data_IF_778800590360
#
_entry.id   IF_778800590360
#
_cell.length_a   1.000
_cell.length_b   1.000
_cell.length_c   1.000
_cell.angle_alpha   90.00
_cell.angle_beta   90.00
_cell.angle_gamma   90.00
#
_symmetry.space_group_name_H-M   'P 1'
#
loop_
_entity.id
_entity.type
_entity.pdbx_description
1 polymer ?
#
# COMPACT_ATOMS: atom_id res chain seq x y z
N UNK A 1 -12.27 -20.77 4.34
CA UNK A 1 -11.09 -20.87 5.18
C UNK A 1 -10.59 -19.61 5.06
N UNK A 2 -10.53 -18.52 6.52
CA UNK A 2 -9.66 -17.34 6.50
C UNK A 2 -9.35 -16.73 7.40
N UNK A 3 -9.11 -17.82 8.60
CA UNK A 3 -8.99 -17.22 10.14
C UNK A 3 -7.52 -17.62 10.30
N UNK A 4 -6.53 -16.86 9.62
CA UNK A 4 -5.13 -16.70 9.99
C UNK A 4 -5.15 -15.83 11.05
N UNK A 5 -4.09 -16.30 12.29
CA UNK A 5 -3.86 -15.69 13.25
C UNK A 5 -2.77 -14.47 13.00
N UNK A 6 -2.67 -13.24 13.39
CA UNK A 6 -1.84 -12.18 13.10
C UNK A 6 -0.31 -12.61 13.26
N UNK A 7 0.47 -13.38 14.16
CA UNK A 7 1.65 -13.97 13.72
C UNK A 7 2.13 -15.18 13.22
N UNK A 8 0.67 -15.46 12.22
CA UNK A 8 0.82 -16.61 10.86
C UNK A 8 1.10 -15.80 9.47
N UNK A 9 0.56 -14.99 9.69
CA UNK A 9 0.27 -13.68 8.69
C UNK A 9 1.92 -12.94 8.58
N UNK A 10 2.93 -12.92 9.50
CA UNK A 10 3.81 -11.91 10.37
C UNK A 10 5.16 -13.00 9.77
N UNK A 11 4.77 -14.17 10.12
CA UNK A 11 6.10 -14.89 9.61
C UNK A 11 5.67 -15.35 8.32
N UNK A 12 4.70 -15.57 7.33
CA UNK A 12 4.46 -15.71 6.40
C UNK A 12 5.25 -14.66 5.47
N UNK A 13 5.12 -13.36 5.65
CA UNK A 13 5.33 -12.32 5.41
C UNK A 13 7.24 -11.95 5.10
N UNK A 14 7.34 -12.25 6.24
CA UNK A 14 8.83 -12.65 6.70
C UNK A 14 9.50 -13.47 5.67
N UNK A 15 9.20 -14.65 5.46
CA UNK A 15 9.86 -15.77 4.59
C UNK A 15 9.82 -15.23 3.36
N UNK A 16 8.35 -14.70 2.84
CA UNK A 16 7.88 -14.36 1.65
C UNK A 16 9.20 -13.49 1.12
N UNK A 17 9.47 -12.52 1.94
CA UNK A 17 10.32 -10.92 1.58
C UNK A 17 11.54 -11.70 1.95
N UNK A 18 11.73 -12.73 2.51
CA UNK A 18 13.24 -12.89 3.13
C UNK A 18 13.82 -11.92 4.26
N UNK A 19 13.07 -11.76 5.04
CA UNK A 19 13.11 -11.04 6.27
C UNK A 19 14.14 -11.42 7.14
N UNK A 20 15.22 -11.23 7.49
CA UNK A 20 15.62 -11.78 8.95
C UNK A 20 15.35 -11.75 10.56
N UNK A 21 14.20 -10.71 10.01
CA UNK A 21 13.30 -10.54 11.82
C UNK A 21 11.80 -10.34 10.87
N UNK A 22 11.43 -10.80 12.26
CA UNK A 22 9.53 -10.75 12.13
C UNK A 22 9.60 -9.09 12.14
N UNK A 23 8.52 -8.62 10.96
CA UNK A 23 8.16 -7.49 10.38
C UNK A 23 7.47 -6.85 11.95
N UNK A 24 8.60 -5.57 12.24
CA UNK A 24 7.41 -4.51 13.48
C UNK A 24 7.47 -3.40 13.07
N UNK A 25 6.58 -2.50 13.38
CA UNK A 25 5.45 -3.02 14.59
C UNK A 25 4.58 -4.28 13.51
N UNK A 26 3.50 -4.39 14.63
CA UNK A 26 2.50 -5.25 13.76
C UNK A 26 1.75 -4.99 12.46
N UNK A 27 1.14 -3.71 12.20
CA UNK A 27 0.60 -3.24 11.12
C UNK A 27 1.70 -2.99 10.08
N UNK A 28 3.18 -2.93 10.57
CA UNK A 28 3.59 -3.51 8.84
C UNK A 28 3.81 -4.41 8.73
N UNK A 29 3.81 -5.61 8.74
CA UNK A 29 3.28 -7.00 8.30
C UNK A 29 2.08 -6.81 7.99
N UNK A 30 0.85 -5.98 8.16
CA UNK A 30 -0.19 -6.12 7.37
C UNK A 30 -0.39 -5.49 6.04
N UNK A 31 0.45 -4.07 6.28
CA UNK A 31 0.60 -3.50 5.15
C UNK A 31 1.51 -4.37 4.06
N UNK A 32 2.30 -4.83 4.19
CA UNK A 32 3.49 -5.80 3.37
C UNK A 32 2.32 -6.68 2.68
N UNK A 33 1.68 -7.62 3.89
CA UNK A 33 0.62 -8.56 2.82
C UNK A 33 0.03 -7.84 2.36
N UNK A 34 -0.75 -6.85 2.07
CA UNK A 34 -1.93 -6.33 1.46
C UNK A 34 -0.85 -5.99 0.04
N UNK A 35 0.01 -5.49 0.12
CA UNK A 35 0.90 -4.80 -0.84
C UNK A 35 1.70 -6.54 -1.60
N UNK A 36 2.03 -7.54 -1.38
CA UNK A 36 1.89 -8.77 -1.51
C UNK A 36 0.62 -9.58 -2.68
N UNK A 37 -0.67 -9.50 -1.48
CA UNK A 37 -1.68 -9.70 -2.13
C UNK A 37 -2.25 -8.67 -3.66
N UNK A 38 -1.60 -7.66 -3.36
CA UNK A 38 -1.96 -6.97 -4.83
C UNK A 38 -0.44 -7.13 -6.05
N UNK A 39 0.38 -7.67 -5.99
CA UNK A 39 1.39 -8.33 -6.76
C UNK A 39 1.16 -9.36 -7.22
N UNK A 40 0.61 -10.39 -6.27
CA UNK A 40 0.23 -11.67 -6.69
C UNK A 40 -1.02 -12.01 -8.01
N UNK A 41 -2.02 -10.93 -7.49
CA UNK A 41 -3.14 -10.79 -8.53
C UNK A 41 -3.09 -10.08 -9.84
N UNK A 42 -1.66 -9.59 -9.98
CA UNK A 42 -1.50 -9.72 -11.52
C UNK A 42 -2.07 -8.58 -12.44
N UNK A 43 -2.62 -7.44 -11.37
CA UNK A 43 -2.69 -6.10 -11.76
C UNK A 43 -1.57 -5.74 -11.79
N UNK A 44 -1.35 -5.11 -12.96
CA UNK A 44 -0.41 -3.81 -13.53
C UNK A 44 -0.78 -2.87 -11.78
N UNK A 45 0.64 -2.42 -11.09
CA UNK A 45 0.38 -1.29 -10.24
C UNK A 45 0.29 -0.41 -12.17
N UNK A 46 -0.86 -0.17 -12.29
CA UNK A 46 -1.72 1.08 -13.09
C UNK A 46 -1.14 2.25 -12.40
N UNK A 47 0.15 2.94 -12.59
CA UNK A 47 0.12 4.15 -12.22
C UNK A 47 -1.32 5.25 -12.43
N UNK A 48 -1.65 5.67 -11.25
CA UNK A 48 -3.45 5.98 -11.20
C UNK A 48 -3.57 6.11 -12.49
N UNK A 49 -4.16 5.61 -13.46
CA UNK A 49 -4.66 5.62 -14.44
C UNK A 49 -4.94 7.80 -14.26
N UNK A 50 -3.88 8.24 -15.06
CA UNK A 50 -4.04 10.12 -15.14
C UNK A 50 -5.04 9.67 -16.36
N UNK A 51 -6.23 9.17 -16.26
CA UNK A 51 -7.57 9.43 -17.60
C UNK A 51 -7.75 10.79 -17.22
N UNK A 52 -7.07 10.86 -18.64
CA UNK A 52 -6.57 11.83 -19.18
C UNK A 52 -7.77 13.60 -19.34
N UNK A 53 -8.95 12.84 -18.10
CA UNK A 53 -9.88 14.14 -17.59
C UNK A 53 -8.36 15.41 -16.83
N UNK A 54 -8.80 16.45 -17.64
CA UNK A 54 -8.55 17.85 -16.86
C UNK A 54 -8.94 17.65 -15.17
N UNK A 55 -8.44 17.83 -14.31
CA UNK A 55 -8.58 17.43 -12.97
C UNK A 55 -9.69 19.15 -13.07
N UNK A 56 -10.47 18.96 -12.03
CA UNK A 56 -11.52 19.65 -11.56
C UNK A 56 -11.00 21.02 -10.95
N UNK A 57 -11.68 21.75 -11.17
CA UNK A 57 -11.13 23.36 -10.60
C UNK A 57 -10.93 22.82 -8.82
N UNK A 58 -11.63 22.07 -8.04
CA UNK A 58 -11.86 21.97 -7.11
C UNK A 58 -10.28 21.52 -6.74
N UNK A 59 -10.23 19.79 -7.29
CA UNK A 59 -8.92 19.07 -7.39
C UNK A 59 -7.35 20.19 -7.14
N UNK A 60 -7.91 20.62 -7.82
CA UNK A 60 -6.41 21.81 -8.10
C UNK A 60 -6.41 22.60 -7.64
N UNK A 61 -7.16 23.45 -6.57
CA UNK A 61 -7.23 24.12 -5.34
C UNK A 61 -6.96 23.28 -4.00
N UNK A 62 -7.46 22.09 -3.82
CA UNK A 62 -6.65 21.26 -2.73
C UNK A 62 -5.33 20.97 -2.83
N UNK A 63 -4.56 20.65 -4.42
CA UNK A 63 -3.38 20.70 -4.50
C UNK A 63 -2.17 21.70 -3.90
N UNK A 64 -2.74 22.73 -4.45
CA UNK A 64 -2.00 24.04 -4.26
C UNK A 64 -1.55 24.18 -2.72
N UNK A 65 -3.11 24.48 -2.27
CA UNK A 65 -3.25 24.28 -0.72
C UNK A 65 -2.53 23.22 0.00
N UNK A 66 -2.16 22.27 -0.30
CA UNK A 66 -1.34 20.91 0.06
C UNK A 66 -0.23 21.09 -0.28
N UNK A 67 0.39 21.46 -0.99
CA UNK A 67 1.73 22.05 -1.40
C UNK A 67 1.85 23.11 -0.52
N UNK A 68 1.25 24.41 -0.02
CA UNK A 68 1.19 25.28 0.46
C UNK A 68 1.71 25.37 1.88
N UNK A 69 1.02 24.19 2.50
CA UNK A 69 0.94 23.71 3.88
C UNK A 69 2.27 22.82 4.03
N UNK A 70 3.10 21.89 3.17
CA UNK A 70 3.70 21.27 3.22
C UNK A 70 5.59 22.20 3.57
N UNK A 71 5.06 23.36 4.07
CA UNK A 71 6.88 23.90 4.15
C UNK A 71 6.61 24.52 5.90
#
# INVERSE_FOLDING_TARGET
YGSADKRQVQVMVARVLRLDDLPKPADAADALALALCHAWRGSPMTAPARTGGTLTPAQRAWSRAERATRR
#
